data_IF_985320043968
#
_entry.id   IF_985320043968
#
_cell.length_a   1.000
_cell.length_b   1.000
_cell.length_c   1.000
_cell.angle_alpha   90.00
_cell.angle_beta   90.00
_cell.angle_gamma   90.00
#
_symmetry.space_group_name_H-M   'P 1'
#
loop_
_entity.id
_entity.type
_entity.pdbx_description
1 polymer ?
#
# COMPACT_ATOMS: atom_id res chain seq x y z
N UNK A 1 17.76 7.95 5.49
CA UNK A 1 18.23 6.94 4.03
C UNK A 1 17.32 7.73 2.84
N UNK A 2 18.29 8.39 2.00
CA UNK A 2 17.90 9.48 1.00
C UNK A 2 18.01 9.12 -0.68
N UNK A 3 18.75 7.75 -0.84
CA UNK A 3 18.78 6.70 -1.79
C UNK A 3 18.71 5.49 -1.25
N UNK A 4 18.35 4.45 -2.20
CA UNK A 4 18.15 2.70 -2.24
C UNK A 4 18.23 2.22 -3.19
N UNK A 5 19.69 1.30 -2.97
CA UNK A 5 19.51 0.30 -4.66
C UNK A 5 19.50 -1.04 -4.09
N UNK A 6 18.96 -1.99 -4.90
CA UNK A 6 18.18 -3.27 -4.45
C UNK A 6 19.00 -4.15 -5.47
N UNK A 7 19.66 -5.37 -5.35
CA UNK A 7 19.57 -6.06 -6.70
C UNK A 7 19.01 -7.67 -5.80
N UNK A 8 18.28 -8.30 -6.51
CA UNK A 8 17.31 -9.16 -6.29
C UNK A 8 17.69 -10.43 -7.23
N UNK A 9 18.10 -11.56 -6.44
CA UNK A 9 18.27 -12.83 -7.46
C UNK A 9 17.04 -13.57 -7.27
N UNK A 10 16.67 -13.66 -8.82
CA UNK A 10 15.45 -14.68 -8.35
C UNK A 10 15.14 -16.14 -8.41
N UNK A 11 16.47 -16.64 -8.93
CA UNK A 11 17.12 -17.85 -8.93
C UNK A 11 16.84 -18.33 -7.56
N UNK A 12 17.78 -17.36 -6.63
CA UNK A 12 17.92 -17.64 -4.96
C UNK A 12 16.63 -17.65 -3.97
N UNK A 13 16.31 -16.69 -4.30
CA UNK A 13 14.51 -16.40 -3.94
C UNK A 13 13.14 -17.32 -4.33
N UNK A 14 13.19 -17.52 -5.71
CA UNK A 14 12.06 -18.57 -6.25
C UNK A 14 12.59 -19.98 -6.42
N UNK A 15 13.88 -20.30 -6.76
CA UNK A 15 14.28 -21.62 -7.42
C UNK A 15 13.78 -22.34 -8.96
N UNK A 16 13.62 -23.07 -8.82
CA UNK A 16 12.94 -23.94 -10.04
C UNK A 16 11.31 -23.72 -9.67
N UNK A 17 10.79 -23.38 -8.51
CA UNK A 17 9.51 -23.46 -8.37
C UNK A 17 8.76 -22.03 -8.91
N UNK A 18 9.40 -20.82 -9.38
CA UNK A 18 8.72 -19.91 -10.15
C UNK A 18 7.95 -20.21 -11.07
N UNK A 19 7.01 -18.96 -11.30
CA UNK A 19 6.20 -19.09 -12.28
C UNK A 19 6.65 -17.54 -13.82
N UNK A 20 7.88 -17.39 -12.74
CA UNK A 20 9.03 -16.74 -14.02
C UNK A 20 9.01 -17.22 -14.93
N UNK A 21 8.27 -17.28 -15.89
CA UNK A 21 8.28 -17.50 -17.52
C UNK A 21 9.95 -18.47 -17.93
N UNK A 22 11.35 -17.71 -17.72
CA UNK A 22 12.47 -18.19 -18.34
C UNK A 22 12.64 -18.99 -17.41
N UNK A 23 12.86 -19.12 -16.12
CA UNK A 23 13.06 -19.64 -15.17
C UNK A 23 12.78 -21.14 -14.98
N UNK A 24 11.39 -21.39 -15.67
CA UNK A 24 10.91 -22.64 -15.11
C UNK A 24 11.13 -23.65 -16.19
N UNK A 25 12.05 -23.73 -17.30
CA UNK A 25 12.68 -24.28 -18.10
C UNK A 25 13.79 -24.76 -17.91
N UNK A 26 14.61 -24.30 -16.91
CA UNK A 26 15.77 -24.53 -16.88
C UNK A 26 16.52 -26.19 -16.50
N UNK A 27 17.17 -26.89 -16.12
CA UNK A 27 17.32 -28.18 -15.59
C UNK A 27 18.12 -27.92 -14.35
N UNK A 28 18.07 -28.79 -13.24
CA UNK A 28 18.81 -28.22 -12.31
C UNK A 28 19.97 -28.40 -12.50
N UNK A 29 20.71 -28.60 -13.42
CA UNK A 29 22.21 -28.13 -13.52
C UNK A 29 22.41 -27.15 -13.86
N UNK A 30 21.65 -26.55 -14.77
CA UNK A 30 21.68 -24.83 -15.40
C UNK A 30 21.13 -24.02 -14.30
N UNK A 31 20.29 -24.65 -13.51
CA UNK A 31 19.85 -23.88 -11.93
C UNK A 31 20.89 -23.43 -11.22
N UNK A 32 21.70 -24.65 -11.50
CA UNK A 32 22.66 -24.71 -10.38
C UNK A 32 23.91 -23.59 -10.69
N UNK A 33 24.43 -23.82 -11.86
CA UNK A 33 25.40 -22.74 -12.93
C UNK A 33 24.78 -21.50 -12.92
N UNK A 34 24.02 -21.30 -13.15
CA UNK A 34 23.08 -19.78 -12.85
C UNK A 34 23.22 -19.38 -11.76
N UNK A 35 23.09 -19.88 -10.56
CA UNK A 35 22.92 -19.22 -9.30
C UNK A 35 24.31 -19.30 -9.16
N UNK A 36 25.46 -20.21 -9.89
CA UNK A 36 26.41 -19.58 -8.78
C UNK A 36 26.77 -18.42 -9.87
N UNK A 37 27.02 -17.93 -10.77
CA UNK A 37 27.14 -16.95 -12.13
C UNK A 37 26.39 -15.79 -11.30
N UNK A 38 25.34 -15.64 -10.41
CA UNK A 38 24.40 -14.96 -9.89
C UNK A 38 25.10 -14.43 -9.00
N UNK A 39 25.28 -15.62 -7.94
CA UNK A 39 26.03 -15.43 -6.16
C UNK A 39 27.64 -14.86 -6.34
N UNK A 40 28.33 -15.28 -7.93
CA UNK A 40 29.49 -14.10 -7.95
C UNK A 40 29.19 -12.98 -8.02
N UNK A 41 28.11 -12.64 -8.48
CA UNK A 41 28.28 -11.06 -9.34
C UNK A 41 27.11 -10.34 -7.90
N UNK A 42 26.67 -11.45 -7.12
CA UNK A 42 26.02 -10.40 -5.71
C UNK A 42 26.61 -10.23 -4.48
N UNK A 43 28.02 -10.97 -5.29
CA UNK A 43 29.21 -10.52 -3.73
C UNK A 43 29.82 -9.36 -3.98
N UNK A 44 29.76 -9.04 -4.89
CA UNK A 44 30.42 -7.82 -5.43
C UNK A 44 29.59 -6.44 -4.70
N UNK A 45 30.79 -5.57 -4.24
CA UNK A 45 29.99 -4.23 -3.59
C UNK A 45 29.14 -3.17 -4.49
N UNK A 46 28.02 -3.01 -3.96
CA UNK A 46 27.01 -1.80 -4.85
C UNK A 46 27.98 -1.12 -4.66
N UNK A 47 28.32 -0.06 -3.54
CA UNK A 47 28.80 0.97 -3.42
C UNK A 47 30.24 1.31 -4.07
N UNK A 48 31.40 0.20 -4.02
CA UNK A 48 32.11 0.29 -5.12
C UNK A 48 31.92 0.65 -6.22
N UNK A 49 31.71 -0.52 -6.94
CA UNK A 49 30.66 -0.10 -8.41
C UNK A 49 30.35 0.82 -8.96
N UNK A 50 29.45 1.51 -7.77
CA UNK A 50 28.93 3.03 -7.92
C UNK A 50 29.86 4.13 -8.14
N UNK A 51 31.05 3.92 -7.46
CA UNK A 51 31.98 5.38 -7.11
C UNK A 51 33.01 4.55 -8.08
N UNK A 52 33.29 3.39 -8.89
CA UNK A 52 34.16 3.38 -9.93
C UNK A 52 33.46 3.77 -11.49
N UNK A 53 32.12 3.50 -11.28
CA UNK A 53 31.42 4.22 -12.46
C UNK A 53 31.59 5.72 -12.33
N UNK A 54 30.78 6.68 -11.50
CA UNK A 54 31.04 7.89 -11.16
C UNK A 54 31.87 8.68 -9.93
N UNK A 55 32.97 8.78 -10.42
CA UNK A 55 33.97 8.69 -8.67
C UNK A 55 33.67 10.29 -8.05
N UNK A 56 33.10 10.94 -8.77
CA UNK A 56 32.33 12.17 -8.20
C UNK A 56 31.02 11.91 -6.93
N UNK A 57 30.50 11.21 -7.20
CA UNK A 57 29.41 11.04 -6.42
C UNK A 57 29.52 10.55 -4.71
N UNK A 58 31.22 9.89 -4.92
CA UNK A 58 31.55 9.89 -3.29
C UNK A 58 31.52 10.78 -2.69
N UNK A 59 31.32 12.04 -3.48
CA UNK A 59 31.73 13.46 -2.35
C UNK A 59 30.62 13.72 -1.86
N UNK A 60 29.45 13.72 -2.59
CA UNK A 60 27.72 13.52 -2.16
C UNK A 60 27.69 12.90 -1.08
N UNK A 61 28.10 11.08 -1.06
CA UNK A 61 27.71 10.24 -0.42
C UNK A 61 28.08 10.35 1.31
N UNK A 62 27.11 10.92 2.15
CA UNK A 62 27.38 11.59 3.98
C UNK A 62 28.03 9.80 4.63
N UNK A 63 27.11 8.64 4.00
CA UNK A 63 27.10 7.46 4.70
C UNK A 63 26.67 6.87 3.94
N UNK A 64 26.45 5.60 3.77
CA UNK A 64 26.10 4.08 3.40
C UNK A 64 26.00 2.85 4.35
N UNK A 65 25.23 2.23 4.24
CA UNK A 65 25.59 0.76 4.58
C UNK A 65 24.82 -0.06 3.27
N UNK A 66 25.82 -1.39 3.41
CA UNK A 66 25.48 -2.56 2.32
C UNK A 66 25.32 -3.69 3.20
N UNK A 67 24.01 -4.19 2.92
CA UNK A 67 23.57 -5.42 3.34
C UNK A 67 22.86 -6.53 2.61
N UNK A 68 23.43 -7.75 2.81
CA UNK A 68 22.68 -8.87 2.61
C UNK A 68 21.40 -9.42 3.11
N UNK A 69 20.44 -9.82 2.38
CA UNK A 69 19.05 -10.61 2.52
C UNK A 69 19.55 -12.04 1.63
N UNK A 70 19.50 -13.56 2.96
CA UNK A 70 20.01 -14.46 2.38
C UNK A 70 18.41 -15.14 1.86
N UNK A 71 18.22 -15.92 1.15
CA UNK A 71 17.20 -16.55 0.57
C UNK A 71 17.76 -18.09 0.87
N UNK A 72 16.55 -19.46 0.96
CA UNK A 72 16.71 -20.84 0.40
C UNK A 72 15.84 -21.19 0.27
N UNK A 73 15.62 -21.61 -0.90
CA UNK A 73 14.47 -21.72 -1.40
C UNK A 73 13.58 -22.67 -1.38
N UNK A 74 14.40 -23.79 -0.41
CA UNK A 74 13.71 -24.92 0.55
C UNK A 74 12.94 -24.39 1.70
N UNK A 75 13.23 -23.51 2.40
CA UNK A 75 12.57 -22.42 3.43
C UNK A 75 11.93 -21.79 3.37
N UNK A 76 10.32 -22.03 3.38
CA UNK A 76 9.39 -21.52 2.76
C UNK A 76 8.40 -21.00 4.20
N UNK A 77 7.00 -20.16 4.54
CA UNK A 77 6.63 -19.97 5.59
C UNK A 77 5.62 -21.40 5.95
N UNK A 78 5.44 -21.79 4.45
CA UNK A 78 4.56 -22.91 4.87
C UNK A 78 5.31 -24.40 5.68
N UNK A 79 6.39 -24.54 5.83
CA UNK A 79 7.30 -25.36 6.61
C UNK A 79 7.11 -24.53 8.06
N UNK A 80 7.42 -23.52 8.14
CA UNK A 80 7.84 -22.57 9.80
C UNK A 80 6.56 -22.40 10.42
N UNK A 81 5.26 -22.01 9.49
CA UNK A 81 4.03 -21.75 10.63
C UNK A 81 3.40 -22.22 10.58
N UNK A 82 2.90 -22.42 11.90
CA UNK A 82 2.21 -23.80 12.43
C UNK A 82 0.79 -23.77 11.59
N UNK A 83 0.26 -24.72 11.58
CA UNK A 83 -1.52 -24.63 10.70
C UNK A 83 -2.17 -24.23 11.21
N UNK A 84 -2.93 -23.68 10.03
CA UNK A 84 -4.18 -22.80 10.67
C UNK A 84 -3.73 -21.27 10.88
N UNK A 85 -2.58 -20.66 10.87
CA UNK A 85 -2.47 -18.89 11.50
C UNK A 85 -2.27 -18.58 9.66
N UNK A 86 -2.30 -19.02 9.23
CA UNK A 86 -2.87 -18.32 7.43
C UNK A 86 -3.97 -19.25 6.96
N UNK A 87 -4.82 -18.52 6.49
CA UNK A 87 -5.89 -18.71 5.97
C UNK A 87 -6.12 -18.46 4.18
N UNK A 88 -6.96 -18.77 3.48
CA UNK A 88 -7.70 -18.05 2.28
C UNK A 88 -6.53 -18.18 1.41
N UNK A 89 -6.85 -17.06 0.55
CA UNK A 89 -5.77 -16.69 -0.57
C UNK A 89 -4.05 -15.87 0.17
N UNK A 90 -4.32 -15.63 1.13
CA UNK A 90 -2.45 -15.52 1.91
C UNK A 90 -2.37 -16.66 2.33
N UNK A 91 -2.55 -17.82 2.87
CA UNK A 91 -2.37 -19.06 2.61
C UNK A 91 -1.81 -19.81 1.18
N UNK A 92 -2.64 -19.47 0.27
CA UNK A 92 -2.35 -20.58 -1.01
C UNK A 92 -1.03 -19.34 -1.80
N UNK A 93 -0.73 -18.47 -1.10
CA UNK A 93 0.14 -17.72 -2.29
C UNK A 93 1.65 -17.73 -0.76
N UNK A 94 1.53 -17.28 0.34
CA UNK A 94 2.92 -17.25 1.26
C UNK A 94 3.27 -18.49 1.63
N UNK A 95 2.43 -19.29 1.87
CA UNK A 95 2.63 -21.31 2.29
C UNK A 95 4.11 -21.52 1.09
N UNK A 96 3.85 -21.17 0.07
CA UNK A 96 5.19 -21.24 -1.05
C UNK A 96 6.16 -20.41 -1.11
N UNK A 97 6.40 -19.03 -0.22
CA UNK A 97 6.96 -18.13 -0.51
C UNK A 97 8.58 -18.52 0.58
N UNK A 98 9.22 -18.47 0.04
CA UNK A 98 10.64 -18.57 0.44
C UNK A 98 10.20 -17.48 2.28
N UNK A 99 11.46 -17.68 3.13
CA UNK A 99 11.20 -17.03 4.44
C UNK A 99 13.18 -15.82 3.78
N UNK A 100 12.73 -14.68 3.80
CA UNK A 100 13.81 -14.37 3.85
C UNK A 100 14.88 -13.76 5.11
N UNK A 101 15.72 -14.20 5.12
CA UNK A 101 16.28 -14.13 6.29
C UNK A 101 18.18 -13.27 6.56
N UNK A 102 17.77 -12.44 7.67
CA UNK A 102 18.93 -11.13 7.96
C UNK A 102 19.80 -11.49 8.84
N UNK A 103 21.25 -11.88 9.00
CA UNK A 103 21.92 -12.05 10.03
C UNK A 103 21.70 -10.75 11.08
N UNK A 104 22.21 -10.59 12.33
CA UNK A 104 21.59 -10.16 13.63
C UNK A 104 22.61 -8.64 13.77
N UNK A 105 23.68 -9.01 13.20
CA UNK A 105 24.52 -7.67 13.07
C UNK A 105 24.52 -6.69 11.77
N UNK A 106 23.99 -6.82 10.87
CA UNK A 106 23.51 -6.64 9.40
C UNK A 106 21.96 -5.98 9.69
N UNK A 107 20.85 -6.51 10.33
CA UNK A 107 20.22 -5.90 11.15
C UNK A 107 20.52 -4.55 11.54
N UNK A 108 21.05 -4.65 12.89
CA UNK A 108 21.62 -3.41 14.05
C UNK A 108 22.55 -2.52 12.78
N UNK A 109 23.06 -2.54 12.13
CA UNK A 109 23.39 -1.79 11.41
C UNK A 109 22.26 -0.56 10.58
N UNK A 110 21.38 -1.12 10.22
CA UNK A 110 20.13 -0.88 9.12
C UNK A 110 19.35 0.08 10.53
N UNK A 111 19.08 -0.55 11.95
CA UNK A 111 18.39 0.07 12.57
C UNK A 111 19.00 1.15 13.24
N UNK A 112 20.77 1.29 13.30
CA UNK A 112 21.19 2.46 13.13
C UNK A 112 20.98 3.94 12.46
N UNK A 113 21.06 2.86 11.22
CA UNK A 113 21.43 4.07 10.03
C UNK A 113 19.05 4.55 9.88
N UNK A 114 18.29 3.81 10.47
CA UNK A 114 16.72 4.35 10.76
C UNK A 114 16.60 4.76 12.10
N UNK A 115 17.42 4.85 12.81
CA UNK A 115 17.28 5.44 14.55
C UNK A 115 16.25 4.63 14.72
N UNK A 116 16.35 3.22 14.65
CA UNK A 116 15.50 2.00 15.36
C UNK A 116 15.97 1.47 16.63
N UNK A 117 15.07 0.62 17.26
CA UNK A 117 15.62 -0.14 18.46
C UNK A 117 16.13 -1.95 17.67
N UNK A 118 17.85 -1.47 18.33
CA UNK A 118 18.45 -2.95 17.67
C UNK A 118 18.04 -3.97 18.43
N UNK A 119 18.33 -5.14 17.73
CA UNK A 119 17.61 -6.51 18.13
C UNK A 119 18.84 -7.52 18.78
N UNK A 120 18.83 -8.50 20.08
CA UNK A 120 19.83 -9.00 20.67
C UNK A 120 19.43 -10.36 20.63
N UNK A 121 20.15 -11.17 20.38
CA UNK A 121 20.00 -12.69 19.86
C UNK A 121 20.89 -13.41 20.31
N UNK A 122 20.55 -14.85 21.56
CA UNK A 122 21.56 -15.64 21.52
C UNK A 122 21.76 -16.61 20.53
N UNK A 123 22.19 -17.76 20.46
CA UNK A 123 22.65 -19.09 19.05
C UNK A 123 21.90 -19.30 18.53
N UNK A 124 20.88 -19.49 19.59
CA UNK A 124 19.24 -20.21 19.96
C UNK A 124 18.21 -19.52 19.36
N UNK A 125 18.05 -18.21 19.22
CA UNK A 125 17.02 -17.02 19.39
C UNK A 125 17.05 -17.00 17.51
N UNK A 126 15.94 -16.61 17.38
CA UNK A 126 15.22 -15.69 15.70
C UNK A 126 13.93 -14.43 16.65
N UNK A 127 14.06 -13.60 15.70
CA UNK A 127 13.03 -12.74 15.89
C UNK A 127 12.35 -12.32 14.05
N UNK A 128 10.95 -11.73 14.02
CA UNK A 128 10.61 -11.34 13.06
C UNK A 128 10.83 -10.01 13.21
N UNK A 129 10.86 -9.68 11.58
CA UNK A 129 10.93 -7.91 11.37
C UNK A 129 9.86 -8.20 10.36
N UNK A 130 8.61 -7.44 10.51
CA UNK A 130 7.46 -7.51 9.41
C UNK A 130 6.73 -5.81 9.77
N UNK A 131 6.52 -5.25 8.53
CA UNK A 131 5.04 -4.16 8.56
C UNK A 131 4.05 -4.29 7.75
N UNK A 132 4.04 -5.29 7.29
CA UNK A 132 2.80 -5.49 6.89
C UNK A 132 1.44 -6.23 7.68
N UNK A 133 0.29 -5.12 7.93
CA UNK A 133 -0.53 -5.68 8.84
C UNK A 133 -0.78 -6.99 9.04
N UNK A 134 -1.47 -7.36 7.61
CA UNK A 134 -2.08 -8.85 7.97
C UNK A 134 -1.09 -9.99 8.21
N UNK A 135 0.43 -9.54 7.47
CA UNK A 135 1.53 -10.71 8.10
C UNK A 135 2.13 -10.86 9.64
N UNK A 136 2.08 -9.91 9.97
CA UNK A 136 2.67 -9.10 11.08
C UNK A 136 1.49 -9.92 12.07
N UNK A 137 0.25 -9.58 12.13
CA UNK A 137 -0.75 -10.33 13.01
C UNK A 137 -0.86 -12.02 12.48
N UNK A 138 -0.30 -12.47 11.60
CA UNK A 138 -0.08 -13.80 11.61
C UNK A 138 1.27 -14.49 12.55
N UNK A 139 2.25 -13.55 11.76
CA UNK A 139 3.94 -13.58 13.22
C UNK A 139 3.47 -13.78 14.73
N UNK A 140 2.63 -12.15 15.07
CA UNK A 140 2.08 -12.31 16.34
C UNK A 140 1.63 -13.49 16.68
N UNK A 141 0.98 -14.11 16.36
CA UNK A 141 0.27 -15.61 16.46
C UNK A 141 1.12 -17.02 17.06
N UNK A 142 2.18 -16.66 15.92
CA UNK A 142 3.27 -17.49 15.80
C UNK A 142 4.34 -17.22 16.94
N UNK A 143 4.57 -16.15 17.17
CA UNK A 143 5.36 -16.05 18.02
C UNK A 143 4.99 -15.96 19.70
N UNK A 144 3.82 -15.77 19.48
CA UNK A 144 2.68 -15.82 20.70
C UNK A 144 2.63 -17.50 21.31
N UNK A 145 2.95 -18.37 20.41
CA UNK A 145 2.23 -19.59 20.56
C UNK A 145 4.10 -20.25 21.06
N UNK A 146 5.26 -19.72 21.00
CA UNK A 146 6.42 -20.26 20.97
C UNK A 146 6.67 -21.09 20.05
N UNK A 147 6.53 -20.82 18.61
CA UNK A 147 6.92 -21.62 17.23
C UNK A 147 8.28 -21.38 17.22
N UNK A 148 8.55 -23.02 17.40
CA UNK A 148 10.30 -23.26 17.17
C UNK A 148 10.44 -23.18 15.74
N UNK A 149 11.42 -22.83 15.32
CA UNK A 149 11.90 -22.94 13.75
C UNK A 149 13.36 -23.96 13.65
N UNK A 150 13.29 -24.68 12.91
CA UNK A 150 14.01 -25.91 12.64
C UNK A 150 14.62 -25.36 11.13
N UNK A 151 15.86 -24.82 11.16
CA UNK A 151 16.59 -24.70 9.89
C UNK A 151 18.03 -25.28 9.97
N UNK A 152 17.97 -26.39 9.27
CA UNK A 152 19.48 -27.18 9.50
C UNK A 152 20.02 -28.37 10.53
N UNK A 153 21.09 -27.51 10.71
CA UNK A 153 20.99 -28.25 12.29
C UNK A 153 20.67 -27.10 13.48
N UNK A 154 20.58 -26.21 13.38
CA UNK A 154 19.76 -25.20 14.45
C UNK A 154 18.23 -25.74 14.66
N UNK A 155 18.22 -25.02 15.91
CA UNK A 155 17.03 -25.42 16.61
C UNK A 155 16.27 -24.27 17.23
N UNK A 156 15.82 -22.77 16.29
CA UNK A 156 15.50 -21.61 17.03
C UNK A 156 14.48 -21.10 17.40
N UNK A 157 14.49 -20.65 19.01
CA UNK A 157 13.02 -20.15 19.91
C UNK A 157 13.15 -18.66 19.49
N UNK A 158 12.26 -18.24 19.79
CA UNK A 158 11.64 -16.93 18.99
C UNK A 158 11.57 -16.17 20.84
N UNK A 159 12.71 -14.75 20.51
CA UNK A 159 13.50 -14.00 21.39
C UNK A 159 11.85 -13.16 22.14
N UNK A 160 11.22 -12.99 21.21
CA UNK A 160 9.88 -11.88 21.81
C UNK A 160 8.56 -12.65 21.31
N UNK A 161 7.96 -12.24 22.05
CA UNK A 161 6.08 -12.31 21.95
C UNK A 161 5.36 -12.08 20.75
N UNK A 162 6.05 -10.83 19.94
CA UNK A 162 5.42 -10.15 19.34
C UNK A 162 6.55 -10.01 17.66
N UNK A 163 6.36 -9.41 16.31
CA UNK A 163 6.90 -9.37 15.74
C UNK A 163 7.57 -7.93 16.26
N UNK A 164 9.04 -7.44 15.51
CA UNK A 164 9.68 -6.08 15.52
C UNK A 164 9.08 -5.24 14.69
N UNK A 165 8.27 -4.08 14.31
CA UNK A 165 7.61 -3.56 13.55
C UNK A 165 8.76 -2.70 12.74
N UNK A 166 9.52 -2.98 11.31
CA UNK A 166 10.32 -2.82 10.34
C UNK A 166 10.59 -3.34 9.07
N UNK A 167 11.78 -2.75 8.08
CA UNK A 167 11.64 -2.83 6.37
C UNK A 167 13.24 -2.66 6.30
N UNK A 168 13.38 -3.24 5.36
CA UNK A 168 14.95 -3.54 5.14
C UNK A 168 14.61 -2.08 4.16
N UNK A 169 14.37 -1.75 2.48
CA UNK A 169 13.92 -0.50 1.98
C UNK A 169 13.00 0.18 2.48
N UNK A 170 12.86 1.50 2.24
CA UNK A 170 11.75 2.35 2.60
C UNK A 170 10.88 1.99 1.43
N UNK A 171 9.75 1.80 1.34
CA UNK A 171 8.51 1.97 0.54
C UNK A 171 7.90 3.05 0.91
N UNK A 172 6.72 2.93 -0.38
CA UNK A 172 5.65 4.19 0.31
C UNK A 172 4.32 3.94 0.60
N UNK A 173 4.57 2.44 1.30
CA UNK A 173 3.25 2.02 1.58
C UNK A 173 4.27 0.53 2.37
N UNK A 174 3.30 0.28 3.51
CA UNK A 174 3.79 -0.96 4.27
C UNK A 174 3.81 -2.45 3.73
N UNK A 175 4.81 -2.71 3.36
CA UNK A 175 5.17 -4.15 2.43
C UNK A 175 5.89 -5.26 2.91
N UNK A 176 6.65 -5.20 4.20
CA UNK A 176 7.55 -6.27 4.36
C UNK A 176 6.82 -7.24 4.99
N UNK A 177 6.50 -8.62 4.72
CA UNK A 177 5.90 -9.68 4.73
C UNK A 177 6.59 -10.77 5.75
N UNK A 178 7.47 -9.95 6.73
CA UNK A 178 8.68 -11.09 7.35
C UNK A 178 10.01 -10.96 6.86
N UNK A 179 10.54 -11.19 7.51
CA UNK A 179 12.18 -11.25 7.21
C UNK A 179 12.82 -11.90 8.30
N UNK A 180 13.08 -12.72 8.82
CA UNK A 180 13.68 -13.61 9.71
C UNK A 180 15.17 -13.02 10.25
N UNK A 181 15.47 -12.13 11.37
CA UNK A 181 16.42 -12.11 12.16
C UNK A 181 16.90 -13.29 12.54
N UNK A 182 18.29 -13.79 12.50
CA UNK A 182 18.63 -14.68 13.32
C UNK A 182 20.60 -14.43 13.29
N UNK A 183 21.01 -15.48 14.40
CA UNK A 183 22.70 -15.33 14.90
C UNK A 183 23.02 -15.45 13.40
N UNK A 184 24.41 -14.65 13.20
CA UNK A 184 25.42 -14.58 11.90
C UNK A 184 25.49 -16.33 11.65
N UNK A 185 25.97 -17.24 12.53
CA UNK A 185 26.49 -18.14 12.58
C UNK A 185 25.31 -19.25 12.05
N UNK A 186 24.60 -18.80 12.05
CA UNK A 186 23.38 -19.72 11.08
C UNK A 186 23.30 -19.49 9.88
N UNK A 187 23.69 -18.14 8.94
CA UNK A 187 23.99 -17.89 8.19
C UNK A 187 25.13 -18.37 7.50
N UNK A 188 25.86 -19.30 6.66
CA UNK A 188 27.09 -19.75 6.48
C UNK A 188 27.41 -19.24 5.50
N UNK A 189 26.54 -20.30 4.13
CA UNK A 189 26.50 -20.40 2.48
C UNK A 189 25.21 -20.28 1.69
N UNK A 190 24.10 -19.20 2.78
CA UNK A 190 23.05 -19.58 1.57
C UNK A 190 22.96 -18.28 0.47
N UNK A 191 22.91 -18.84 -0.43
CA UNK A 191 22.72 -17.68 -1.67
C UNK A 191 22.04 -16.50 -1.16
N UNK A 192 22.59 -15.60 -1.30
CA UNK A 192 21.86 -13.90 -1.69
C UNK A 192 21.00 -13.43 -2.56
N UNK A 193 19.36 -13.75 -1.66
CA UNK A 193 18.55 -13.14 -2.14
C UNK A 193 18.35 -11.31 -2.57
N UNK A 194 18.29 -10.71 -1.92
CA UNK A 194 18.82 -9.57 -1.69
C UNK A 194 19.94 -8.78 -1.38
N UNK A 195 20.74 -8.33 -2.03
CA UNK A 195 21.71 -7.17 -1.92
C UNK A 195 21.23 -5.31 -1.79
N UNK A 196 20.81 -4.74 -0.98
CA UNK A 196 20.45 -3.66 -1.04
C UNK A 196 21.79 -2.82 -0.62
N UNK A 197 21.80 -1.40 -0.87
CA UNK A 197 22.69 -0.37 -0.83
C UNK A 197 22.04 0.76 -0.34
N UNK A 198 21.61 1.21 0.71
CA UNK A 198 21.46 2.57 1.56
C UNK A 198 22.22 3.36 1.71
N UNK A 199 22.01 4.59 1.08
CA UNK A 199 22.39 5.86 1.16
C UNK A 199 21.57 7.29 1.55
N UNK A 200 22.86 8.06 2.68
CA UNK A 200 22.38 9.05 2.90
C UNK A 200 23.30 10.20 2.00
N UNK A 201 22.97 11.37 1.48
CA UNK A 201 23.98 12.12 0.94
C UNK A 201 23.39 13.71 1.26
N UNK A 202 24.61 14.17 1.59
CA UNK A 202 25.36 15.71 1.85
C UNK A 202 24.05 16.90 1.07
N UNK A 203 23.78 17.32 1.47
CA UNK A 203 23.09 18.89 0.76
C UNK A 203 23.58 20.22 0.69
N UNK A 204 24.47 20.67 -0.30
CA UNK A 204 24.89 21.39 -0.49
C UNK A 204 24.67 22.68 -1.12
N UNK A 205 24.90 24.28 -0.52
CA UNK A 205 24.09 25.30 -2.06
C UNK A 205 24.85 25.16 -3.48
N UNK A 206 25.33 24.02 -3.79
CA UNK A 206 25.90 23.73 -4.93
C UNK A 206 25.11 22.52 -5.85
N UNK A 207 24.65 21.67 -5.16
CA UNK A 207 23.83 20.36 -5.36
C UNK A 207 22.52 20.40 -4.93
N UNK A 208 21.44 19.99 -5.39
CA UNK A 208 19.94 19.93 -5.12
C UNK A 208 20.10 18.73 -4.79
N UNK A 209 18.83 18.04 -3.99
CA UNK A 209 18.65 16.65 -3.91
C UNK A 209 18.51 16.09 -5.34
N UNK A 210 17.54 16.79 -5.67
CA UNK A 210 16.85 16.06 -8.03
C UNK A 210 18.41 15.52 -8.10
N UNK A 211 19.55 16.72 -8.17
CA UNK A 211 20.41 17.16 -8.91
C UNK A 211 21.53 15.32 -8.58
N UNK A 212 21.65 15.37 -7.43
CA UNK A 212 22.19 13.76 -6.91
C UNK A 212 21.04 12.56 -7.33
N UNK A 213 20.27 12.72 -7.01
CA UNK A 213 19.41 11.80 -7.38
C UNK A 213 19.01 11.29 -9.20
N UNK A 214 19.17 12.19 -9.64
CA UNK A 214 19.24 12.09 -11.15
C UNK A 214 20.73 11.32 -11.78
N UNK A 215 22.11 11.87 -10.75
CA UNK A 215 23.36 11.06 -11.07
C UNK A 215 23.25 9.99 -10.65
N UNK A 216 22.71 9.66 -9.50
CA UNK A 216 22.59 8.27 -8.73
C UNK A 216 22.03 7.43 -9.75
N UNK A 217 20.74 7.98 -10.39
CA UNK A 217 19.90 7.16 -11.14
C UNK A 217 20.73 7.07 -12.80
N UNK A 218 21.06 8.18 -12.69
CA UNK A 218 22.41 7.89 -14.34
C UNK A 218 23.04 6.71 -14.04
N UNK A 219 24.23 6.46 -12.78
CA UNK A 219 24.82 5.39 -12.62
C UNK A 219 24.03 4.10 -12.16
N UNK A 220 23.13 3.78 -11.70
CA UNK A 220 22.47 2.84 -11.96
C UNK A 220 21.60 2.75 -13.04
N UNK A 221 21.13 3.19 -14.19
CA UNK A 221 20.57 3.05 -15.49
C UNK A 221 21.02 2.81 -16.46
N UNK A 222 22.25 4.05 -16.70
CA UNK A 222 23.46 3.96 -17.85
C UNK A 222 24.00 2.44 -17.77
N UNK A 223 23.66 1.96 -16.68
CA UNK A 223 24.38 0.15 -16.88
C UNK A 223 23.47 -0.71 -16.88
N UNK A 224 22.19 -0.89 -16.54
CA UNK A 224 20.82 -1.84 -17.13
C UNK A 224 20.06 -0.96 -17.45
N UNK A 225 18.82 -1.08 -18.56
CA UNK A 225 18.11 -0.54 -18.85
C UNK A 225 16.77 -0.85 -17.95
N UNK A 226 15.66 0.04 -17.69
CA UNK A 226 14.38 0.43 -17.39
C UNK A 226 14.03 0.23 -16.02
N UNK A 227 13.78 0.07 -14.96
CA UNK A 227 12.93 0.61 -14.36
C UNK A 227 11.37 1.05 -14.63
N UNK A 228 10.23 0.69 -15.03
CA UNK A 228 9.48 1.47 -15.12
C UNK A 228 8.75 1.79 -13.90
N UNK A 229 8.67 2.69 -13.70
CA UNK A 229 7.65 3.47 -12.66
C UNK A 229 6.26 3.02 -12.49
N UNK A 230 5.73 2.11 -11.45
CA UNK A 230 4.83 1.77 -11.93
C UNK A 230 3.32 2.66 -11.76
N UNK A 231 3.08 2.94 -12.94
CA UNK A 231 1.91 3.48 -13.37
C UNK A 231 1.06 2.26 -14.03
N UNK A 232 0.40 2.05 -12.60
CA UNK A 232 -0.89 0.97 -13.44
C UNK A 232 -1.40 1.88 -14.53
N UNK A 233 -1.41 1.49 -15.97
CA UNK A 233 -2.03 1.66 -17.06
C UNK A 233 -1.61 1.09 -18.32
N UNK A 234 -2.98 0.09 -18.54
CA UNK A 234 -2.77 -1.05 -19.52
C UNK A 234 -3.11 0.00 -21.06
N UNK A 235 -2.33 -0.59 -21.84
CA UNK A 235 -1.84 0.26 -23.20
C UNK A 235 -0.74 1.55 -23.29
N UNK A 236 0.56 1.19 -23.24
CA UNK A 236 1.04 1.61 -24.03
C UNK A 236 2.40 0.40 -24.53
N UNK A 237 2.04 -0.49 -25.86
CA UNK A 237 3.58 -0.82 -26.34
C UNK A 237 4.12 0.01 -26.90
N UNK A 238 5.27 0.37 -25.90
CA UNK A 238 6.29 1.13 -26.50
C UNK A 238 7.66 0.38 -26.34
N UNK A 239 7.83 0.55 -26.98
CA UNK A 239 9.23 -0.81 -28.32
C UNK A 239 10.29 -0.05 -27.01
N UNK A 240 10.66 -1.07 -26.19
CA UNK A 240 12.22 -1.43 -25.68
C UNK A 240 12.96 -0.87 -26.54
N UNK A 241 13.42 0.27 -26.44
CA UNK A 241 15.03 0.78 -27.39
C UNK A 241 16.00 0.30 -26.06
N UNK A 242 16.51 -0.96 -26.44
CA UNK A 242 17.69 -1.63 -25.72
C UNK A 242 18.68 -1.09 -26.37
N UNK A 243 19.49 0.29 -25.82
CA UNK A 243 20.62 0.71 -25.93
C UNK A 243 21.34 0.70 -24.91
N UNK A 244 23.00 0.39 -24.90
CA UNK A 244 23.83 0.01 -24.23
C UNK A 244 24.27 -0.88 -22.95
N UNK A 245 24.62 -1.97 -23.24
CA UNK A 245 25.66 -2.52 -21.89
C UNK A 245 24.80 -3.51 -20.50
N UNK A 246 24.05 -4.43 -21.10
CA UNK A 246 23.83 -5.40 -20.38
C UNK A 246 25.27 -5.98 -20.43
N UNK A 247 26.32 -6.09 -20.07
CA UNK A 247 27.60 -7.46 -20.86
C UNK A 247 27.49 -7.76 -19.36
N UNK A 248 27.53 -7.86 -18.26
CA UNK A 248 28.04 -8.37 -17.12
C UNK A 248 26.82 -8.84 -16.12
N UNK A 249 25.14 -8.36 -16.08
CA UNK A 249 24.36 -8.61 -15.35
C UNK A 249 23.58 -10.49 -15.51
N UNK A 250 23.91 -11.24 -14.53
CA UNK A 250 23.46 -12.56 -15.05
C UNK A 250 22.07 -12.82 -15.13
N UNK A 251 21.81 -13.37 -15.98
CA UNK A 251 19.97 -13.22 -16.01
C UNK A 251 19.40 -13.96 -14.91
N UNK A 252 17.97 -13.35 -14.34
CA UNK A 252 17.32 -14.02 -13.19
C UNK A 252 17.98 -13.02 -11.81
N UNK A 253 18.72 -11.70 -12.40
CA UNK A 253 19.22 -10.65 -11.39
C UNK A 253 18.55 -9.37 -11.93
N UNK A 254 17.72 -8.93 -11.14
CA UNK A 254 17.29 -7.53 -11.20
C UNK A 254 18.12 -6.32 -10.35
N UNK A 255 18.00 -5.45 -10.89
CA UNK A 255 18.33 -3.93 -10.39
C UNK A 255 17.24 -3.25 -10.08
N UNK A 256 16.96 -2.42 -8.87
CA UNK A 256 15.53 -1.43 -8.60
C UNK A 256 16.87 -0.22 -7.88
N UNK A 257 16.29 0.93 -8.24
CA UNK A 257 16.78 2.26 -7.60
C UNK A 257 15.83 3.05 -7.10
N UNK A 258 15.88 3.46 -5.84
CA UNK A 258 14.87 4.23 -4.91
C UNK A 258 15.23 5.35 -4.59
N UNK A 259 14.87 6.58 -5.13
CA UNK A 259 15.04 7.68 -4.15
C UNK A 259 13.72 8.00 -2.83
N UNK A 260 14.41 9.02 -2.17
CA UNK A 260 13.25 9.67 -0.99
C UNK A 260 12.05 9.95 -1.81
N UNK A 261 12.62 11.44 -2.77
CA UNK A 261 11.63 11.95 -3.71
C UNK A 261 10.72 11.39 -4.62
N UNK A 262 11.64 10.12 -5.61
CA UNK A 262 10.78 8.96 -6.15
C UNK A 262 9.53 8.39 -5.43
N UNK A 263 10.21 8.09 -4.37
CA UNK A 263 8.78 7.37 -3.51
C UNK A 263 7.91 7.92 -2.95
N UNK A 264 8.31 9.44 -2.46
CA UNK A 264 7.41 10.78 -1.79
C UNK A 264 6.23 10.85 -3.28
N UNK A 265 7.00 11.36 -4.16
CA UNK A 265 6.34 12.06 -5.54
C UNK A 265 5.54 10.33 -6.22
N UNK A 266 5.84 9.15 -6.25
CA UNK A 266 5.19 7.97 -6.20
C UNK A 266 3.72 7.50 -5.45
N UNK A 267 4.23 8.07 -4.20
CA UNK A 267 2.97 7.87 -3.06
C UNK A 267 1.47 8.69 -3.61
N UNK A 268 2.04 10.30 -3.59
CA UNK A 268 1.57 11.40 -3.37
C UNK A 268 0.43 11.27 -4.76
N UNK A 269 1.07 10.74 -5.89
CA UNK A 269 0.77 10.12 -7.52
C UNK A 269 -1.02 9.45 -7.51
N UNK A 270 -0.75 8.10 -6.55
CA UNK A 270 -1.36 6.72 -6.35
C UNK A 270 -2.47 7.74 -5.51
N UNK A 271 -2.51 8.46 -4.28
CA UNK A 271 -2.94 9.13 -3.36
C UNK A 271 -3.95 9.85 -3.84
N UNK A 272 -3.31 10.96 -5.00
CA UNK A 272 -4.15 12.23 -5.90
C UNK A 272 -5.39 11.11 -6.37
N UNK A 273 -4.80 10.32 -7.89
CA UNK A 273 -5.63 9.36 -8.27
C UNK A 273 -6.92 8.99 -7.67
N UNK A 274 -6.42 8.04 -6.45
CA UNK A 274 -7.54 7.50 -5.82
C UNK A 274 -8.55 8.34 -5.47
N UNK A 275 -7.95 9.27 -4.81
CA UNK A 275 -8.60 10.41 -4.08
C UNK A 275 -9.85 11.39 -5.07
N UNK A 276 -9.17 11.44 -6.27
CA UNK A 276 -10.28 11.77 -7.24
C UNK A 276 -11.06 11.22 -8.22
N UNK A 277 -10.68 9.94 -8.15
CA UNK A 277 -11.54 9.04 -8.62
C UNK A 277 -12.48 8.47 -7.25
N UNK A 278 -12.70 8.79 -5.87
CA UNK A 278 -13.41 8.77 -5.08
C UNK A 278 -14.09 9.85 -4.35
N UNK A 279 -14.17 10.75 -4.78
CA UNK A 279 -14.47 12.17 -4.45
C UNK A 279 -15.32 12.71 -6.08
N UNK A 280 -14.76 11.96 -6.69
CA UNK A 280 -15.78 12.53 -8.04
C UNK A 280 -17.12 11.19 -8.64
N UNK A 281 -16.67 10.18 -7.88
CA UNK A 281 -17.87 9.18 -8.12
C UNK A 281 -18.80 9.38 -6.49
N UNK A 282 -18.26 9.41 -5.85
CA UNK A 282 -18.95 10.04 -4.08
C UNK A 282 -19.97 11.51 -4.77
N UNK A 283 -19.67 12.48 -5.40
CA UNK A 283 -20.54 13.38 -5.71
C UNK A 283 -21.10 13.46 -6.88
N UNK A 284 -21.24 12.29 -7.71
CA UNK A 284 -22.21 12.08 -8.65
C UNK A 284 -23.31 11.04 -8.19
N UNK A 285 -22.62 10.28 -7.47
CA UNK A 285 -23.54 9.32 -6.44
C UNK A 285 -24.86 9.84 -6.03
N UNK A 286 -23.79 11.09 -4.76
CA UNK A 286 -24.96 11.93 -4.04
C UNK A 286 -26.17 13.24 -4.36
N UNK A 287 -25.24 14.09 -5.81
CA UNK A 287 -25.88 14.47 -6.36
C UNK A 287 -27.59 13.78 -7.29
N UNK A 288 -26.66 12.51 -7.95
CA UNK A 288 -27.99 11.53 -9.08
C UNK A 288 -29.00 11.25 -7.70
N UNK A 289 -28.59 10.76 -6.72
CA UNK A 289 -29.75 10.07 -5.47
C UNK A 289 -30.26 10.84 -4.90
N UNK A 290 -29.94 12.57 -4.58
CA UNK A 290 -30.51 13.35 -3.92
C UNK A 290 -31.20 14.56 -4.68
N UNK A 291 -30.89 14.90 -6.44
CA UNK A 291 -31.82 14.71 -7.09
C UNK A 291 -33.20 13.57 -7.44
N UNK A 292 -33.03 12.49 -7.48
CA UNK A 292 -33.99 11.36 -7.61
C UNK A 292 -34.50 11.60 -6.67
N UNK A 293 -34.61 11.39 -5.49
CA UNK A 293 -35.21 11.78 -4.31
C UNK A 293 -36.30 12.88 -4.31
N UNK A 294 -35.59 14.00 -4.48
CA UNK A 294 -36.25 14.89 -4.50
C UNK A 294 -37.34 15.48 -5.95
N UNK A 295 -37.11 14.38 -6.90
CA UNK A 295 -38.30 13.83 -8.01
C UNK A 295 -39.37 13.49 -7.55
N UNK A 296 -38.97 12.50 -7.10
CA UNK A 296 -40.08 11.46 -6.54
C UNK A 296 -40.64 12.11 -5.99
N UNK A 297 -40.16 12.90 -4.46
CA UNK A 297 -41.02 13.92 -3.57
C UNK A 297 -41.78 14.79 -4.20
N UNK A 298 -41.44 15.47 -5.37
CA UNK A 298 -42.30 16.41 -6.39
C UNK A 298 -42.88 16.46 -6.77
N UNK A 299 -42.93 15.04 -7.24
CA UNK A 299 -44.22 14.20 -7.77
C UNK A 299 -45.35 13.79 -7.16
N UNK A 300 -45.06 13.06 -5.86
CA UNK A 300 -45.60 12.66 -5.16
C UNK A 300 -46.53 14.16 -4.35
N UNK A 301 -45.64 14.93 -4.44
CA UNK A 301 -46.42 16.43 -3.96
C UNK A 301 -47.75 16.80 -4.94
N UNK A 302 -47.58 17.08 -6.20
CA UNK A 302 -47.78 16.95 -7.33
C UNK A 302 -49.24 16.37 -7.32
N UNK A 303 -49.38 14.92 -7.09
CA UNK A 303 -50.96 14.23 -7.42
C UNK A 303 -51.16 13.90 -6.05
N UNK A 304 -50.57 14.63 -4.64
CA UNK A 304 -51.40 14.89 -3.44
C UNK A 304 -52.36 16.03 -3.72
N UNK A 305 -52.27 16.88 -4.54
CA UNK A 305 -52.59 18.54 -4.51
C UNK A 305 -54.35 18.31 -4.12
N UNK A 306 -54.85 17.39 -4.86
CA UNK A 306 -55.98 16.91 -4.35
C UNK A 306 -56.23 17.22 -2.87
N UNK A 307 -55.76 16.28 -1.82
CA UNK A 307 -55.76 15.79 -1.09
C UNK A 307 -55.74 16.88 -0.15
N UNK A 308 -54.35 17.85 -0.57
CA UNK A 308 -54.05 18.89 -0.13
C UNK A 308 -55.28 19.92 0.09
N UNK A 309 -55.45 20.07 -0.72
CA UNK A 309 -56.81 20.96 -1.05
C UNK A 309 -58.17 20.46 -0.62
N UNK A 310 -58.80 19.57 -0.31
CA UNK A 310 -59.66 18.62 0.35
C UNK A 310 -59.56 18.94 2.12
N UNK A 311 -58.36 18.58 2.45
CA UNK A 311 -58.17 18.88 4.43
C UNK A 311 -58.32 20.75 3.98
N UNK A 312 -57.90 21.28 2.85
CA UNK A 312 -58.13 22.86 3.25
C UNK A 312 -59.98 23.27 3.73
N UNK A 313 -60.36 22.65 2.72
CA UNK A 313 -61.93 22.69 2.40
C UNK A 313 -62.77 22.22 3.97
N UNK A 314 -62.07 20.99 4.67
CA UNK A 314 -62.62 20.69 5.54
C UNK A 314 -62.00 21.70 6.94
N UNK A 315 -61.07 22.76 6.49
CA UNK A 315 -60.99 23.58 7.65
C UNK A 315 -58.85 23.97 8.34
N UNK A 316 -58.99 22.76 7.64
CA UNK A 316 -56.91 22.93 7.94
C UNK A 316 -56.42 24.43 7.72
N UNK A 317 -55.71 24.87 8.66
CA UNK A 317 -55.12 25.88 8.38
C UNK A 317 -53.77 26.00 7.53
N UNK A 318 -53.07 27.11 6.64
CA UNK A 318 -52.24 26.84 5.84
C UNK A 318 -50.79 26.63 6.89
N UNK A 319 -50.97 26.61 8.02
CA UNK A 319 -49.46 26.10 8.78
C UNK A 319 -49.72 24.94 8.84
N UNK A 320 -50.59 24.82 9.47
CA UNK A 320 -50.97 22.74 9.23
C UNK A 320 -50.80 22.06 8.10
N UNK A 321 -50.98 22.62 6.81
CA UNK A 321 -50.76 22.21 5.54
C UNK A 321 -49.20 22.31 5.63
N UNK A 322 -48.89 23.56 5.53
CA UNK A 322 -47.48 23.63 5.42
C UNK A 322 -46.60 22.20 6.38
N UNK A 323 -47.02 22.60 7.68
CA UNK A 323 -46.15 21.49 8.30
C UNK A 323 -45.89 19.98 8.39
N UNK A 324 -47.21 19.44 8.14
CA UNK A 324 -47.36 18.24 7.22
C UNK A 324 -46.27 17.93 6.41
N UNK A 325 -46.26 19.00 5.28
CA UNK A 325 -46.11 18.75 3.82
C UNK A 325 -44.37 18.57 4.03
N UNK A 326 -43.89 19.72 5.17
CA UNK A 326 -42.94 19.64 5.99
C UNK A 326 -42.23 18.08 6.28
N UNK A 327 -42.83 17.63 7.27
CA UNK A 327 -42.76 16.52 7.92
C UNK A 327 -42.98 15.63 7.14
N UNK A 328 -43.37 15.41 6.20
CA UNK A 328 -43.85 14.11 5.19
C UNK A 328 -42.42 14.23 4.15
N UNK A 329 -41.65 15.57 3.60
CA UNK A 329 -40.56 15.42 2.75
C UNK A 329 -39.23 15.49 3.71
N UNK A 330 -39.37 15.76 5.40
CA UNK A 330 -38.40 15.25 6.23
C UNK A 330 -38.23 14.33 6.46
N UNK A 331 -39.17 13.53 6.47
CA UNK A 331 -38.93 11.63 6.89
C UNK A 331 -38.52 11.12 5.53
N UNK A 332 -38.72 11.47 4.26
CA UNK A 332 -38.57 10.74 2.98
C UNK A 332 -37.22 11.13 2.84
N UNK A 333 -36.50 12.33 3.50
CA UNK A 333 -35.18 12.88 3.23
C UNK A 333 -33.89 12.19 4.33
N UNK A 334 -34.74 12.56 5.85
CA UNK A 334 -33.73 12.21 6.79
C UNK A 334 -33.76 10.31 6.91
N UNK A 335 -34.69 9.74 6.74
CA UNK A 335 -34.63 8.70 7.05
C UNK A 335 -33.75 7.42 6.30
N UNK A 336 -33.67 7.95 4.91
CA UNK A 336 -32.11 7.01 4.44
C UNK A 336 -31.58 7.69 4.19
N UNK A 337 -30.92 8.72 4.90
CA UNK A 337 -29.54 9.50 5.25
C UNK A 337 -29.15 9.04 6.76
N UNK A 338 -29.92 8.38 7.30
CA UNK A 338 -29.68 8.18 8.63
C UNK A 338 -29.55 6.65 8.59
N UNK A 339 -29.94 6.02 7.64
CA UNK A 339 -29.41 4.31 7.44
C UNK A 339 -27.98 4.56 6.79
N UNK A 340 -27.48 5.67 6.22
CA UNK A 340 -26.38 5.48 5.12
C UNK A 340 -24.98 6.01 6.53
N UNK A 341 -25.86 6.79 7.31
CA UNK A 341 -24.99 7.13 8.43
C UNK A 341 -24.17 5.81 9.36
N UNK A 342 -25.65 5.22 9.46
CA UNK A 342 -25.16 3.59 10.29
C UNK A 342 -24.33 2.64 9.35
N UNK A 343 -24.76 3.24 7.76
CA UNK A 343 -24.06 2.10 7.10
C UNK A 343 -22.41 2.76 6.73
N UNK A 344 -22.28 3.70 6.49
CA UNK A 344 -21.08 4.37 6.83
C UNK A 344 -20.43 3.92 7.98
N UNK A 345 -20.66 3.32 8.99
CA UNK A 345 -19.66 3.39 10.42
C UNK A 345 -19.32 1.94 9.28
N UNK A 346 -20.03 0.85 9.24
CA UNK A 346 -19.28 -0.30 9.03
C UNK A 346 -18.55 -0.24 7.83
N UNK A 347 -18.49 0.70 6.96
CA UNK A 347 -17.47 0.67 5.33
C UNK A 347 -16.72 1.12 5.92
N UNK A 348 -16.60 2.60 6.45
CA UNK A 348 -15.37 3.18 7.19
C UNK A 348 -14.34 2.11 8.23
N UNK A 349 -14.92 1.17 8.87
CA UNK A 349 -14.10 0.12 9.84
C UNK A 349 -13.60 -0.75 8.72
N UNK A 350 -14.01 -1.33 7.94
CA UNK A 350 -13.68 -2.35 6.55
C UNK A 350 -12.63 -0.91 5.92
N UNK A 351 -12.94 -0.12 5.28
CA UNK A 351 -12.48 0.62 4.74
C UNK A 351 -10.46 1.04 5.30
N UNK A 352 -11.10 1.35 6.40
CA UNK A 352 -9.56 1.82 7.47
C UNK A 352 -8.64 0.34 7.64
N UNK A 353 -9.11 -0.95 7.41
CA UNK A 353 -8.61 -1.90 7.81
C UNK A 353 -7.77 -1.99 6.34
N UNK A 354 -8.47 -1.61 5.21
CA UNK A 354 -7.40 -1.79 3.70
C UNK A 354 -6.51 -1.02 3.91
N UNK A 355 -7.13 0.70 4.48
CA UNK A 355 -6.15 1.82 4.46
C UNK A 355 -5.27 1.85 5.04
N UNK A 356 -5.74 1.39 6.67
CA UNK A 356 -3.99 1.22 7.30
C UNK A 356 -2.92 0.42 6.14
N UNK A 357 -2.74 -0.36 5.48
CA UNK A 357 -2.03 -1.11 4.49
C UNK A 357 -0.97 0.31 4.20
N UNK A 358 -2.05 1.46 3.60
CA UNK A 358 -1.20 2.60 2.84
C UNK A 358 -0.75 3.39 3.81
N UNK A 359 -1.18 3.61 4.75
CA UNK A 359 -0.89 4.42 5.61
C UNK A 359 -2.42 5.66 6.20
N UNK A 360 -2.41 5.67 7.35
CA UNK A 360 -3.77 6.15 7.84
C UNK A 360 -3.37 7.58 8.01
N UNK A 361 -2.29 8.34 8.00
CA UNK A 361 -2.02 9.68 8.27
C UNK A 361 -3.70 10.31 7.46
N UNK A 362 -3.83 11.69 8.49
CA UNK A 362 -4.81 12.90 7.87
C UNK A 362 -6.57 12.25 7.59
N UNK A 363 -6.56 11.09 7.71
CA UNK A 363 -7.87 10.56 7.32
C UNK A 363 -9.28 11.22 7.97
N UNK A 364 -8.68 11.44 9.56
CA UNK A 364 -9.30 11.99 10.65
C UNK A 364 -10.25 13.34 10.22
N UNK A 365 -9.43 14.08 9.43
CA UNK A 365 -9.07 15.73 8.91
C UNK A 365 -9.92 15.73 7.83
N UNK A 366 -10.53 14.65 6.95
CA UNK A 366 -11.68 14.49 5.68
C UNK A 366 -12.75 14.74 6.47
N UNK A 367 -13.10 14.09 7.41
CA UNK A 367 -14.59 13.57 8.19
C UNK A 367 -15.15 14.92 7.95
N UNK A 368 -15.33 15.89 8.25
CA UNK A 368 -15.71 17.50 8.35
C UNK A 368 -15.37 17.93 7.21
N UNK A 369 -14.82 17.84 5.89
CA UNK A 369 -15.33 18.49 5.08
C UNK A 369 -16.62 17.28 4.17
N UNK A 370 -16.20 15.98 4.22
CA UNK A 370 -17.70 14.90 3.37
C UNK A 370 -18.86 15.65 4.35
N UNK A 371 -19.17 15.35 5.46
CA UNK A 371 -20.31 16.06 6.39
C UNK A 371 -21.02 17.53 5.49
N UNK A 372 -19.73 18.21 5.52
CA UNK A 372 -20.10 19.70 4.76
C UNK A 372 -20.84 19.64 3.30
N UNK A 373 -20.52 18.91 2.67
CA UNK A 373 -20.34 18.33 1.17
C UNK A 373 -21.86 17.62 1.52
N UNK A 374 -22.29 16.96 2.50
CA UNK A 374 -23.52 16.05 2.27
C UNK A 374 -24.05 17.01 2.82
N UNK A 375 -24.45 17.81 3.95
CA UNK A 375 -25.23 18.85 4.32
C UNK A 375 -25.42 20.00 3.03
N UNK A 376 -24.53 20.11 2.24
CA UNK A 376 -24.43 21.28 1.44
C UNK A 376 -25.63 20.79 0.33
N UNK A 377 -25.23 19.33 -0.49
CA UNK A 377 -26.02 19.04 -1.28
C UNK A 377 -27.39 18.74 -1.25
N UNK A 378 -26.96 17.97 -0.04
CA UNK A 378 -28.78 17.27 0.53
C UNK A 378 -29.46 18.02 1.29
N UNK A 379 -29.53 18.91 1.80
CA UNK A 379 -29.59 19.91 2.46
C UNK A 379 -30.13 21.34 1.43
N UNK A 380 -29.72 21.48 0.56
CA UNK A 380 -30.17 22.01 -0.37
C UNK A 380 -30.68 21.72 -1.55
N UNK A 381 -31.15 20.56 -1.92
CA UNK A 381 -32.29 19.59 -2.81
C UNK A 381 -33.61 19.50 -1.28
N UNK A 382 -33.36 19.31 -0.26
CA UNK A 382 -34.76 19.04 0.59
C UNK A 382 -34.31 20.57 0.51
N UNK A 383 -34.41 21.51 0.40
CA UNK A 383 -34.84 22.81 1.03
C UNK A 383 -35.58 23.19 -0.40
N UNK A 384 -35.12 22.95 -1.50
CA UNK A 384 -35.41 22.74 -2.95
C UNK A 384 -36.89 21.82 -3.67
N UNK A 385 -36.85 20.84 -2.62
CA UNK A 385 -38.09 20.35 -2.81
C UNK A 385 -39.42 20.75 -2.15
N UNK A 386 -38.66 21.03 -0.64
CA UNK A 386 -39.87 21.63 0.20
C UNK A 386 -40.49 23.01 -0.61
N UNK A 387 -39.76 23.85 -0.80
CA UNK A 387 -40.13 25.34 -1.47
C UNK A 387 -40.95 24.84 -2.52
N UNK A 388 -40.31 24.11 -3.84
CA UNK A 388 -40.96 23.55 -4.99
C UNK A 388 -42.42 22.78 -4.50
N UNK A 389 -42.39 21.92 -3.79
CA UNK A 389 -43.80 21.08 -3.30
C UNK A 389 -44.58 22.35 -2.66
N UNK A 390 -44.44 23.42 -1.37
CA UNK A 390 -45.45 23.98 -0.77
C UNK A 390 -46.08 24.85 -2.24
N UNK A 391 -44.73 25.42 -3.57
CA UNK A 391 -45.49 26.04 -4.32
C UNK A 391 -46.59 25.56 -5.25
N UNK A 392 -46.55 24.31 -5.23
CA UNK A 392 -47.43 23.14 -6.16
C UNK A 392 -48.50 23.35 -5.39
N UNK A 393 -48.94 22.99 -4.17
CA UNK A 393 -49.99 23.20 -3.22
C UNK A 393 -50.49 24.23 -3.35
N UNK A 394 -49.51 25.29 -3.04
CA UNK A 394 -50.44 26.23 -3.41
C UNK A 394 -50.93 27.85 -4.28
N UNK A 395 -50.45 26.88 -5.62
CA UNK A 395 -50.97 27.25 -7.04
C UNK A 395 -51.70 27.05 -7.56
N UNK A 396 -52.33 25.35 -7.09
CA UNK A 396 -53.41 24.74 -7.35
C UNK A 396 -54.69 25.21 -6.52
N UNK A 397 -54.22 25.64 -5.41
CA UNK A 397 -55.34 26.08 -5.01
C UNK A 397 -55.66 27.42 -4.96
N UNK A 398 -54.96 28.52 -5.35
CA UNK A 398 -55.28 30.02 -6.43
C UNK A 398 -56.22 29.60 -7.76
N UNK A 399 -56.38 28.60 -8.29
CA UNK A 399 -57.08 28.63 -9.60
C UNK A 399 -58.54 28.03 -8.76
N UNK A 400 -58.81 27.33 -7.99
CA UNK A 400 -59.90 26.66 -7.54
C UNK A 400 -61.05 27.69 -6.93
N UNK A 401 -60.23 28.68 -6.07
CA UNK A 401 -61.36 30.01 -5.57
C UNK A 401 -61.41 30.87 -6.70
#
# INVERSE_FOLDING_TARGET
>A
VDAMTELTDYLAVYGSNSSVGYLSQMSKDQEKAALATSQAYMKKSLYQNLIDRNPDLAKDIKDHVELNVYADSSFIYGQILPSGVMTGTVQAFMSKTTVPMIRVSDYNKLAKLYHRDEIHLKDDQYQFLADFKTMAEILDKTLAGNTQIKYRNFTLNPVAKKHQEGFIISSGFKSNTGILVVPDNVITDQPIGTQALLMNYNLSSSRTAEQIDEDLRKAFELGDVSVNAASSSEDTTQETKSSAKQDDRPSGVAINFYTKLLVKTGSAGMQAIATFVGFYLGIIFLISSAAILALKQLSESSDNTEKYAALRRLGASNKMLNRALFVQIAIFFLAPLLIGIIHSIFGIMFASSIIESFGSDGLLASIPMTVSMIVLIYGGYFLLTYISSKRIISEKQLRRD
#
